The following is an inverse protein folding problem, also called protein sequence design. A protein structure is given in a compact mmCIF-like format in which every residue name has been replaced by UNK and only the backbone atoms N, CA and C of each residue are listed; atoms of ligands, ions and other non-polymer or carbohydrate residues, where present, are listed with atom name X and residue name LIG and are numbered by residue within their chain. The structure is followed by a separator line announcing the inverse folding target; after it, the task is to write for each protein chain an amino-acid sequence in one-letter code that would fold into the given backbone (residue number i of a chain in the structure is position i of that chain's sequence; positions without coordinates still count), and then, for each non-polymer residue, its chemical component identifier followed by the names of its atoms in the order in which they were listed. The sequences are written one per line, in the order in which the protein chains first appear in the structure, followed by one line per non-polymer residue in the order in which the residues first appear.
data_IF_778049994760
#
_entry.id   IF_778049994760
#
_cell.length_a   1.000
_cell.length_b   1.000
_cell.length_c   1.000
_cell.angle_alpha   90.00
_cell.angle_beta   90.00
_cell.angle_gamma   90.00
#
_symmetry.space_group_name_H-M   'P 1'
#
loop_
_entity.id
_entity.type
_entity.pdbx_description
1 polymer ?
#
# COMPACT_ATOMS: atom_id res chain seq x y z
N UNK A 1 5.14 14.90 13.07
CA UNK A 1 5.40 13.90 12.04
C UNK A 1 4.54 14.25 11.06
N UNK A 2 4.70 13.97 9.84
CA UNK A 2 4.12 14.90 8.33
C UNK A 2 2.59 14.25 8.60
N UNK A 3 1.61 14.96 8.69
CA UNK A 3 0.25 14.25 8.69
C UNK A 3 -0.22 13.53 7.56
N UNK A 4 0.65 12.78 6.39
CA UNK A 4 0.39 12.98 5.49
C UNK A 4 0.94 10.45 5.45
N UNK A 5 0.18 10.16 4.55
CA UNK A 5 0.63 8.63 4.02
C UNK A 5 2.38 8.87 3.61
N UNK A 6 3.36 7.99 4.00
CA UNK A 6 4.06 7.69 3.23
C UNK A 6 4.45 7.00 2.20
N UNK A 7 4.96 6.25 1.74
CA UNK A 7 5.07 5.19 0.05
C UNK A 7 6.33 5.21 0.14
N UNK A 8 6.38 3.83 0.17
CA UNK A 8 7.89 2.94 -0.06
C UNK A 8 7.64 2.89 -1.96
N UNK A 9 9.61 2.72 -2.13
CA UNK A 9 9.98 2.28 -3.30
C UNK A 9 8.71 1.09 -3.75
N UNK A 10 8.69 1.03 -5.39
CA UNK A 10 7.98 -0.32 -5.65
C UNK A 10 8.83 -1.63 -5.74
N UNK A 11 8.21 -2.59 -5.89
CA UNK A 11 8.91 -3.51 -5.90
C UNK A 11 8.12 -4.68 -6.32
N UNK A 12 8.80 -6.24 -6.93
CA UNK A 12 7.97 -6.61 -8.32
C UNK A 12 8.33 -7.71 -7.79
N UNK A 13 7.56 -8.89 -8.45
CA UNK A 13 7.64 -10.35 -8.78
C UNK A 13 6.75 -10.61 -10.57
N UNK A 14 6.72 -11.77 -10.98
CA UNK A 14 6.45 -11.72 -12.29
C UNK A 14 5.42 -11.69 -12.62
N UNK A 15 4.30 -11.55 -11.58
CA UNK A 15 2.33 -11.25 -12.16
C UNK A 15 2.43 -9.74 -11.27
N UNK A 16 3.02 -9.47 -9.80
CA UNK A 16 2.55 -8.54 -9.64
C UNK A 16 3.63 -7.33 -9.37
N UNK A 17 3.12 -5.57 -9.25
CA UNK A 17 3.71 -4.90 -8.41
C UNK A 17 3.03 -4.67 -7.53
N UNK A 18 4.13 -3.96 -6.48
CA UNK A 18 3.66 -4.17 -4.57
C UNK A 18 4.21 -2.69 -3.99
N UNK A 19 3.54 -2.43 -3.47
CA UNK A 19 4.54 -1.28 -2.08
C UNK A 19 3.62 -1.33 -1.32
N UNK A 20 3.98 -0.76 -0.03
CA UNK A 20 3.68 -0.08 1.42
C UNK A 20 3.42 0.73 1.39
N UNK A 21 2.58 1.33 1.93
CA UNK A 21 1.99 2.50 2.38
C UNK A 21 2.25 2.97 4.15
N UNK A 22 2.53 3.52 4.59
CA UNK A 22 2.59 3.63 5.93
C UNK A 22 1.83 5.25 6.83
N UNK A 23 1.06 4.62 7.57
CA UNK A 23 -0.32 5.62 7.84
C UNK A 23 -0.07 6.71 8.82
N UNK A 24 -0.04 7.37 8.80
CA UNK A 24 0.26 8.15 10.50
C UNK A 24 -0.85 7.41 11.48
N UNK A 25 -0.18 7.64 12.32
CA UNK A 25 -1.28 6.90 13.55
C UNK A 25 -2.48 7.83 13.60
N UNK A 26 -2.35 8.62 13.98
CA UNK A 26 -3.87 9.14 14.03
C UNK A 26 -4.70 8.94 12.85
N UNK A 27 -4.48 8.86 11.31
CA UNK A 27 -5.33 8.19 10.75
C UNK A 27 -5.39 6.70 10.38
N UNK A 28 -4.27 5.97 10.91
CA UNK A 28 -4.64 4.37 11.32
C UNK A 28 -5.58 4.16 12.61
N UNK A 29 -5.72 5.44 13.45
CA UNK A 29 -6.60 5.05 14.65
C UNK A 29 -7.89 5.49 14.41
N UNK A 30 -8.46 6.08 13.19
CA UNK A 30 -9.66 6.15 12.46
C UNK A 30 -10.43 5.19 11.75
N UNK A 31 -9.42 4.42 11.47
CA UNK A 31 -9.76 3.66 10.60
C UNK A 31 -10.56 1.80 11.46
N UNK A 32 -11.57 1.05 10.59
CA UNK A 32 -11.63 -0.22 11.33
C UNK A 32 -10.75 -0.74 10.82
N UNK A 33 -10.73 -2.10 12.51
CA UNK A 33 -9.46 -3.00 12.41
C UNK A 33 -9.82 -4.37 11.74
N UNK A 34 -8.76 -5.02 11.43
CA UNK A 34 -9.19 -6.39 10.68
C UNK A 34 -9.48 -6.50 9.53
N UNK A 35 -10.17 -5.47 8.89
CA UNK A 35 -10.53 -5.10 7.17
C UNK A 35 -9.35 -4.74 6.54
N UNK A 36 -9.83 -5.43 5.37
CA UNK A 36 -8.91 -5.23 3.65
C UNK A 36 -9.74 -3.49 3.63
N UNK A 37 -9.36 -2.49 3.40
CA UNK A 37 -9.72 -1.26 2.77
C UNK A 37 -9.90 -1.81 0.98
N UNK A 38 -11.46 -0.86 0.19
CA UNK A 38 -11.82 -0.76 -0.73
C UNK A 38 -10.56 0.18 -1.31
N UNK A 39 -10.43 0.56 -2.37
CA UNK A 39 -9.33 1.53 -3.09
C UNK A 39 -10.19 2.68 -2.79
N UNK A 40 -11.75 3.26 -2.71
CA UNK A 40 -12.66 3.96 -2.32
C UNK A 40 -12.27 4.67 -1.19
N UNK A 41 -12.17 3.33 0.08
CA UNK A 41 -11.86 4.09 1.45
C UNK A 41 -9.90 4.28 1.81
N UNK A 42 -9.12 3.66 0.78
CA UNK A 42 -7.77 3.98 0.87
C UNK A 42 -8.10 5.75 0.72
N UNK A 43 -8.87 5.80 -0.56
CA UNK A 43 -8.34 7.02 -0.90
C UNK A 43 -9.04 8.05 0.35
N UNK A 44 -10.31 7.92 0.75
CA UNK A 44 -11.46 8.54 1.96
C UNK A 44 -9.98 9.03 3.06
N UNK A 45 -9.13 8.11 3.48
CA UNK A 45 -8.17 8.09 4.39
C UNK A 45 -6.82 8.73 4.10
N UNK A 46 -6.50 9.41 3.00
CA UNK A 46 -5.76 10.51 2.29
C UNK A 46 -4.73 9.70 1.72
N UNK A 47 -4.55 8.48 1.19
CA UNK A 47 -3.83 7.38 0.29
C UNK A 47 -3.97 8.10 -0.91
N UNK A 48 -3.36 8.31 -2.15
CA UNK A 48 -2.98 8.98 -3.32
C UNK A 48 -1.83 8.06 -3.67
N UNK A 49 -2.68 6.97 -4.85
CA UNK A 49 -1.92 6.79 -5.47
C UNK A 49 -2.28 6.26 -6.89
N UNK A 50 -1.64 5.70 -8.21
CA UNK A 50 -2.40 5.28 -9.56
C UNK A 50 -3.49 4.34 -9.21
N UNK A 51 -3.83 4.33 -10.32
CA UNK A 51 -5.40 3.30 -10.31
C UNK A 51 -5.39 2.04 -10.49
N UNK A 52 -5.72 0.79 -9.22
CA UNK A 52 -5.67 -0.42 -9.57
C UNK A 52 -4.82 -0.97 -9.10
N UNK A 53 -4.47 -0.29 -7.51
CA UNK A 53 -3.45 -0.86 -6.21
C UNK A 53 -4.65 -1.35 -5.28
N UNK A 54 -4.56 -2.79 -5.09
CA UNK A 54 -5.82 -3.54 -3.67
C UNK A 54 -4.61 -3.87 -2.91
N UNK A 55 -5.36 -3.51 -1.34
CA UNK A 55 -5.25 -3.61 -0.48
C UNK A 55 -5.13 -5.10 -0.10
N UNK A 56 -4.01 -6.38 0.12
CA UNK A 56 -4.30 -7.56 -0.28
C UNK A 56 -3.73 -8.53 0.89
N UNK A 57 -3.45 -7.72 1.93
CA UNK A 57 -2.86 -8.44 3.31
C UNK A 57 -2.52 -7.10 4.73
N UNK A 58 -2.45 -8.31 5.36
CA UNK A 58 -2.56 -7.20 7.09
C UNK A 58 -0.92 -7.43 7.21
N UNK A 59 -0.07 -6.81 7.56
CA UNK A 59 1.14 -6.17 8.17
C UNK A 59 0.83 -6.38 9.54
N UNK A 60 0.64 -7.73 9.85
CA UNK A 60 0.25 -8.12 11.47
C UNK A 60 1.49 -7.09 12.60
N UNK A 61 2.84 -7.39 12.62
CA UNK A 61 3.57 -6.42 13.56
C UNK A 61 3.99 -4.93 13.42
N UNK A 62 3.10 -4.72 12.35
CA UNK A 62 2.89 -2.95 12.21
C UNK A 62 1.71 -2.84 11.42
N UNK A 63 0.41 -2.75 11.96
CA UNK A 63 -0.96 -2.62 11.58
C UNK A 63 -0.89 -1.15 11.05
N UNK A 64 -0.55 -0.05 11.10
CA UNK A 64 -0.35 0.93 10.22
C UNK A 64 0.39 0.90 8.99
N UNK A 65 1.04 -0.21 8.71
CA UNK A 65 1.53 -0.24 7.05
C UNK A 65 0.15 -1.13 6.72
N UNK A 66 -0.14 -0.52 5.09
CA UNK A 66 -0.50 -1.07 4.45
C UNK A 66 0.12 -1.68 3.13
N UNK A 67 -0.85 -2.84 3.12
CA UNK A 67 0.19 -3.79 1.98
C UNK A 67 0.02 -3.46 0.55
N UNK A 68 -0.01 -3.41 -0.67
CA UNK A 68 -0.66 -2.53 -1.72
C UNK A 68 -0.53 -3.63 -2.94
N UNK A 69 -1.14 -4.25 -3.57
CA UNK A 69 -0.38 -4.88 -5.36
C UNK A 69 -1.51 -4.70 -6.09
N UNK A 70 -0.55 -4.78 -7.32
CA UNK A 70 -1.95 -4.60 -8.56
C UNK A 70 -0.66 -5.87 -9.94
N UNK A 71 -2.20 -6.32 -10.47
CA UNK A 71 -1.08 -6.75 -12.21
C UNK A 71 -0.09 -5.82 -12.49
N UNK A 72 0.91 -7.04 -12.68
CA UNK A 72 2.16 -5.89 -13.76
C UNK A 72 2.05 -6.52 -14.91
N UNK A 73 2.20 -6.63 -16.16
CA UNK A 73 2.24 -6.89 -17.44
C UNK A 73 3.40 -6.64 -18.29
N UNK A 74 4.62 -5.67 -17.56
CA UNK A 74 5.53 -5.16 -18.12
C UNK A 74 7.11 -5.65 -17.57
N UNK A 75 8.15 -5.50 -18.47
CA UNK A 75 9.43 -5.43 -17.76
C UNK A 75 9.75 -4.65 -16.45
N UNK A 76 9.97 -5.59 -15.69
CA UNK A 76 10.71 -5.05 -14.33
C UNK A 76 11.76 -4.46 -14.74
N UNK A 77 11.53 -3.06 -14.32
CA UNK A 77 12.91 -1.82 -13.99
C UNK A 77 14.02 -2.41 -13.53
N UNK A 78 14.97 -2.21 -13.71
CA UNK A 78 16.38 -3.26 -13.28
C UNK A 78 17.19 -2.76 -12.23
N UNK A 79 16.23 -1.29 -11.22
CA UNK A 79 16.34 -0.30 -10.20
C UNK A 79 16.08 -0.11 -9.48
N UNK A 80 14.87 -2.02 -8.88
CA UNK A 80 13.93 -1.81 -8.20
C UNK A 80 14.55 -3.23 -7.38
N UNK A 81 13.91 -2.81 -6.20
CA UNK A 81 14.10 -4.07 -5.47
C UNK A 81 13.39 -5.72 -5.90
N UNK A 82 14.00 -6.89 -6.04
CA UNK A 82 13.21 -7.89 -6.37
C UNK A 82 12.79 -8.58 -5.69
N UNK A 83 11.55 -8.68 -5.25
CA UNK A 83 11.20 -9.69 -3.77
C UNK A 83 11.36 -11.50 -4.22
#
# INVERSE_FOLDING_TARGET
MPNQPYYSNKYYDKDFEYRHVILPIEIYNSIPKGQLLTEEECRKIGVKQSDGWVHYAFHKPEPHILLFRRPHTGEIPNDVDYL
#
